data_IF_510026634547
#
_entry.id   IF_510026634547
#
_cell.length_a   1.000
_cell.length_b   1.000
_cell.length_c   1.000
_cell.angle_alpha   90.00
_cell.angle_beta   90.00
_cell.angle_gamma   90.00
#
_symmetry.space_group_name_H-M   'P 1'
#
loop_
_entity.id
_entity.type
_entity.pdbx_description
1 polymer ?
#
# COMPACT_ATOMS: atom_id res chain seq x y z
N UNK A 1 17.00 -6.16 3.58
CA UNK A 1 15.33 -5.25 2.97
C UNK A 1 15.33 -3.97 2.63
N UNK A 2 14.58 -4.02 0.78
CA UNK A 2 14.23 -2.69 0.98
C UNK A 2 13.59 -1.74 1.41
N UNK A 3 13.46 -0.67 2.14
CA UNK A 3 12.77 0.51 2.16
C UNK A 3 11.06 1.01 1.25
N UNK A 4 10.33 0.57 1.88
CA UNK A 4 8.91 1.57 1.07
C UNK A 4 8.99 2.72 1.96
N UNK A 5 8.83 3.65 1.36
CA UNK A 5 7.65 4.75 1.58
C UNK A 5 6.51 4.83 1.10
N UNK A 6 5.51 5.16 1.82
CA UNK A 6 4.43 5.64 1.81
C UNK A 6 4.27 7.40 2.33
N UNK A 7 4.26 7.91 1.25
CA UNK A 7 4.24 9.27 1.97
C UNK A 7 2.97 10.07 2.06
N UNK A 8 2.87 10.96 2.75
CA UNK A 8 2.05 11.83 3.34
C UNK A 8 0.78 12.01 2.52
N UNK A 9 -0.48 10.78 3.04
CA UNK A 9 -2.00 11.67 2.31
C UNK A 9 -2.89 11.41 3.12
N UNK A 10 -3.22 12.52 3.05
CA UNK A 10 -4.21 13.07 3.66
C UNK A 10 -5.63 11.97 4.71
N UNK A 11 -5.94 11.43 3.63
CA UNK A 11 -6.78 9.94 3.81
C UNK A 11 -6.28 8.84 4.38
N UNK A 12 -5.12 7.84 3.92
CA UNK A 12 -4.97 6.69 3.88
C UNK A 12 -3.69 6.90 4.61
N UNK A 13 -2.87 7.43 5.06
CA UNK A 13 -1.80 7.81 5.54
C UNK A 13 -1.20 9.44 5.60
N UNK A 14 -1.60 9.96 7.18
CA UNK A 14 -1.42 11.47 7.01
C UNK A 14 -0.50 11.58 7.18
N UNK A 15 0.61 11.34 8.38
CA UNK A 15 2.11 11.34 8.49
C UNK A 15 2.96 10.64 7.46
N UNK A 16 2.47 9.98 6.54
CA UNK A 16 3.45 8.82 5.68
C UNK A 16 4.01 7.60 6.56
N UNK A 17 4.66 6.75 6.08
CA UNK A 17 5.00 5.39 6.92
C UNK A 17 6.35 5.26 6.01
N UNK A 18 6.97 4.80 6.65
CA UNK A 18 8.55 4.06 6.45
C UNK A 18 8.76 2.69 6.77
N UNK A 19 8.50 1.06 5.92
CA UNK A 19 8.63 0.31 6.12
C UNK A 19 9.77 -0.55 5.72
N UNK A 20 10.08 -1.90 6.02
CA UNK A 20 11.10 -2.50 5.41
C UNK A 20 10.17 -3.48 4.68
N UNK A 21 10.55 -4.30 3.76
CA UNK A 21 9.59 -5.03 3.02
C UNK A 21 11.04 -6.30 2.57
N UNK A 22 10.12 -7.63 2.01
CA UNK A 22 11.44 -8.40 0.96
C UNK A 22 11.25 -8.46 0.16
N UNK A 23 12.24 -8.55 -1.06
CA UNK A 23 11.61 -8.54 -2.71
C UNK A 23 10.89 -9.64 -2.93
N UNK A 24 9.75 -9.09 -3.98
CA UNK A 24 8.58 -9.93 -4.11
C UNK A 24 7.21 -9.62 -3.38
N UNK A 25 7.27 -8.51 -2.48
CA UNK A 25 6.24 -8.26 -1.29
C UNK A 25 5.09 -7.44 -2.77
N UNK A 26 3.77 -7.65 -2.50
CA UNK A 26 2.77 -6.84 -3.00
C UNK A 26 2.75 -5.67 -2.05
N UNK A 27 2.80 -4.24 -3.23
CA UNK A 27 2.52 -2.68 -2.21
C UNK A 27 1.46 -2.71 -1.72
N UNK A 28 0.26 -3.83 -2.51
CA UNK A 28 -1.05 -2.95 -1.82
C UNK A 28 -1.01 -4.11 -0.95
N UNK A 29 -0.82 -5.29 -0.56
CA UNK A 29 -1.09 -5.73 0.76
C UNK A 29 -0.01 -5.80 1.94
N UNK A 30 1.16 -5.34 1.49
CA UNK A 30 1.89 -4.03 2.16
C UNK A 30 0.99 -2.99 3.07
N UNK A 31 0.28 -2.26 2.31
CA UNK A 31 -0.20 -0.94 2.56
C UNK A 31 -1.13 -1.61 3.37
N UNK A 32 -2.32 -2.22 2.98
CA UNK A 32 -3.56 -3.14 4.05
C UNK A 32 -2.66 -3.48 5.37
N UNK A 33 -1.30 -4.52 5.14
CA UNK A 33 -1.13 -4.97 6.36
C UNK A 33 -0.22 -4.07 7.70
N UNK A 34 -0.19 -2.74 7.14
CA UNK A 34 -0.40 -1.50 7.77
C UNK A 34 -1.13 -0.52 8.24
N UNK A 35 -1.92 -0.92 7.57
CA UNK A 35 -3.56 0.09 7.85
C UNK A 35 -3.46 0.76 7.05
N UNK A 36 -3.30 0.94 5.88
CA UNK A 36 -3.39 1.81 4.84
C UNK A 36 -4.41 1.47 3.72
N UNK A 37 -5.68 1.63 4.51
CA UNK A 37 -6.93 1.34 3.45
C UNK A 37 -6.45 1.89 1.91
N UNK A 38 -6.15 1.41 1.19
CA UNK A 38 -6.07 1.84 -0.14
C UNK A 38 -7.05 0.85 -0.69
N UNK A 39 -8.00 1.25 -1.73
CA UNK A 39 -8.88 0.74 -1.94
C UNK A 39 -8.67 -0.48 -3.12
N UNK A 40 -9.27 -1.49 -3.05
CA UNK A 40 -9.16 -2.74 -3.97
C UNK A 40 -10.63 -3.55 -3.93
N UNK A 41 -11.60 -2.50 -5.46
CA UNK A 41 -12.56 -2.92 -5.84
C UNK A 41 -13.10 -4.48 -6.59
N UNK A 42 -11.42 -4.57 -7.06
CA UNK A 42 -11.89 -5.92 -7.62
C UNK A 42 -11.25 -6.94 -6.97
N UNK A 43 -10.29 -6.80 -5.48
CA UNK A 43 -9.98 -7.59 -5.05
C UNK A 43 -8.51 -8.43 -5.12
N UNK A 44 -7.92 -7.20 -5.65
CA UNK A 44 -6.37 -7.06 -6.07
C UNK A 44 -6.04 -7.92 -7.49
N UNK A 45 -7.20 -8.57 -8.15
CA UNK A 45 -7.00 -9.50 -9.52
C UNK A 45 -6.97 -8.63 -10.54
N UNK A 46 -6.27 -7.79 -10.61
CA UNK A 46 -6.12 -6.59 -12.33
C UNK A 46 -7.32 -6.32 -13.32
N UNK A 47 -8.57 -5.67 -12.55
CA UNK A 47 -9.69 -5.57 -12.83
C UNK A 47 -10.21 -4.38 -12.54
N UNK A 48 -9.41 -3.46 -12.01
CA UNK A 48 -10.12 -2.39 -11.47
C UNK A 48 -8.66 -1.06 -11.23
N UNK A 49 -9.03 0.04 -10.80
CA UNK A 49 -7.77 0.81 -11.12
C UNK A 49 -8.17 1.51 -9.77
N UNK A 50 -8.53 1.17 -8.71
CA UNK A 50 -8.34 1.51 -7.67
C UNK A 50 -7.39 1.88 -6.24
N UNK A 51 -6.60 1.17 -6.95
CA UNK A 51 -5.64 0.43 -6.20
C UNK A 51 -4.29 1.55 -6.49
N UNK A 52 -4.82 2.34 -7.83
CA UNK A 52 -3.02 3.40 -8.55
C UNK A 52 -3.23 3.88 -7.37
#
# INVERSE_FOLDING_TARGET
>A
MPQVIFLPHEKFCPEGMVVEAEPGTSILELAHAHHIEMESACGGVCACTTCH
#
